data_IF_744489308568
#
_entry.id   IF_744489308568
#
_cell.length_a   1.000
_cell.length_b   1.000
_cell.length_c   1.000
_cell.angle_alpha   90.00
_cell.angle_beta   90.00
_cell.angle_gamma   90.00
#
_symmetry.space_group_name_H-M   'P 1'
#
loop_
_entity.id
_entity.type
_entity.pdbx_description
1 polymer ?
#
# COMPACT_ATOMS: atom_id res chain seq x y z
N UNK A 1 4.49 9.27 21.57
CA UNK A 1 3.55 8.63 20.48
C UNK A 1 3.96 7.98 19.90
N UNK A 2 3.60 6.39 19.31
CA UNK A 2 3.59 5.73 18.36
C UNK A 2 3.37 6.09 16.88
N UNK A 3 4.48 5.95 16.39
CA UNK A 3 4.28 6.83 14.77
C UNK A 3 4.21 5.48 13.77
N UNK A 4 3.78 5.37 12.40
CA UNK A 4 3.62 4.00 12.23
C UNK A 4 4.78 4.01 11.23
N UNK A 5 5.21 2.31 10.46
CA UNK A 5 6.31 2.55 9.56
C UNK A 5 6.35 3.65 8.77
N UNK A 6 7.64 4.00 8.26
CA UNK A 6 8.07 5.30 7.46
C UNK A 6 7.67 4.49 5.98
N UNK A 7 7.39 3.45 5.55
CA UNK A 7 7.60 2.83 4.17
C UNK A 7 6.19 3.00 3.75
N UNK A 8 4.68 2.63 5.57
CA UNK A 8 3.59 3.01 4.97
C UNK A 8 3.30 4.45 4.45
N UNK A 9 4.20 5.51 4.63
CA UNK A 9 4.00 6.61 4.35
C UNK A 9 4.72 7.54 2.73
N UNK A 10 5.74 6.01 2.12
CA UNK A 10 5.90 6.58 0.98
C UNK A 10 4.90 7.02 0.05
N UNK A 11 5.15 7.72 -0.94
CA UNK A 11 4.39 8.16 -2.27
C UNK A 11 4.00 7.15 -3.05
N UNK A 12 2.82 6.54 -3.37
CA UNK A 12 2.87 5.91 -4.85
C UNK A 12 3.22 5.78 -5.79
N UNK A 13 3.67 5.12 -6.44
CA UNK A 13 4.27 5.26 -8.15
C UNK A 13 3.38 5.84 -8.68
N UNK A 14 3.36 6.64 -9.25
CA UNK A 14 2.44 7.10 -10.53
C UNK A 14 2.31 5.79 -11.90
N UNK A 15 1.24 5.90 -12.82
CA UNK A 15 0.85 5.21 -13.87
C UNK A 15 2.30 4.94 -14.53
N UNK A 16 2.61 3.86 -15.02
CA UNK A 16 3.71 3.40 -16.03
C UNK A 16 3.81 4.79 -16.95
N UNK A 17 4.59 4.87 -17.32
CA UNK A 17 5.57 6.08 -18.86
C UNK A 17 5.09 4.88 -19.67
N UNK A 18 4.53 4.90 -20.51
CA UNK A 18 4.91 4.10 -21.90
C UNK A 18 5.35 4.90 -23.39
N UNK A 19 5.82 5.73 -22.64
CA UNK A 19 6.23 7.09 -24.15
C UNK A 19 5.19 6.97 -25.77
N UNK A 20 6.21 7.26 -26.60
CA UNK A 20 5.53 7.71 -28.08
C UNK A 20 5.54 7.22 -28.96
N UNK A 21 6.16 5.84 -28.83
CA UNK A 21 6.24 4.60 -29.83
C UNK A 21 5.23 3.74 -29.93
N UNK A 22 4.70 3.02 -30.93
CA UNK A 22 4.20 1.77 -31.16
C UNK A 22 4.53 0.55 -29.94
N UNK A 23 3.90 -0.20 -29.37
CA UNK A 23 3.83 -1.03 -28.54
C UNK A 23 3.48 -2.00 -29.56
N UNK A 24 4.52 -3.50 -29.11
CA UNK A 24 4.08 -5.01 -29.66
C UNK A 24 3.28 -5.21 -28.32
N UNK A 25 2.25 -6.08 -28.85
CA UNK A 25 1.37 -6.34 -27.89
C UNK A 25 1.94 -6.95 -26.31
N UNK A 26 3.09 -7.79 -26.69
CA UNK A 26 3.97 -8.37 -25.61
C UNK A 26 4.38 -7.49 -24.54
N UNK A 27 4.44 -6.24 -24.65
CA UNK A 27 5.49 -4.93 -24.25
C UNK A 27 4.13 -4.16 -23.71
N UNK A 28 3.06 -3.92 -24.10
CA UNK A 28 1.85 -3.79 -23.65
C UNK A 28 1.39 -4.36 -22.39
N UNK A 29 1.43 -5.60 -22.96
CA UNK A 29 1.21 -6.98 -21.66
C UNK A 29 1.69 -6.86 -20.46
N UNK A 30 3.71 -6.55 -20.59
CA UNK A 30 4.15 -6.66 -19.05
C UNK A 30 4.21 -5.07 -18.43
N UNK A 31 3.90 -3.80 -18.98
CA UNK A 31 3.10 -2.82 -19.11
C UNK A 31 2.33 -2.59 -17.63
N UNK A 32 1.71 -2.93 -18.74
CA UNK A 32 -0.05 -3.36 -17.65
C UNK A 32 -0.11 -3.60 -16.23
N UNK A 33 0.72 -5.35 -16.67
CA UNK A 33 1.10 -6.27 -15.36
C UNK A 33 1.31 -4.95 -14.37
N UNK A 34 2.77 -4.55 -14.82
CA UNK A 34 3.61 -3.38 -14.22
C UNK A 34 2.89 -2.31 -13.49
N UNK A 35 1.72 -1.93 -14.01
CA UNK A 35 0.90 -0.38 -13.89
C UNK A 35 0.08 -0.88 -12.42
N UNK A 36 -0.85 -2.55 -12.91
CA UNK A 36 -1.53 -3.42 -11.82
C UNK A 36 -1.09 -3.87 -10.60
N UNK A 37 -0.09 -3.83 -10.45
CA UNK A 37 1.32 -4.24 -9.39
C UNK A 37 1.61 -2.90 -8.49
N UNK A 38 1.62 -2.16 -9.28
CA UNK A 38 1.90 -0.83 -8.37
C UNK A 38 0.69 -0.12 -7.82
N UNK A 39 -0.26 -0.13 -8.16
CA UNK A 39 -1.88 0.46 -7.75
C UNK A 39 -2.08 -0.55 -6.79
N UNK A 40 -1.86 -2.22 -6.79
CA UNK A 40 -1.76 -2.75 -5.66
C UNK A 40 -1.31 -2.44 -4.58
N UNK A 41 -0.37 -2.36 -4.48
CA UNK A 41 0.93 -2.63 -3.66
C UNK A 41 0.96 -1.33 -3.21
N UNK A 42 0.45 -0.20 -3.68
CA UNK A 42 0.15 1.30 -3.13
C UNK A 42 -1.51 0.97 -1.95
N UNK A 43 -2.47 0.30 -2.36
CA UNK A 43 -3.42 0.42 -2.02
C UNK A 43 -3.26 -0.83 -0.66
N UNK A 44 -2.52 -1.94 -0.28
CA UNK A 44 -2.38 -2.51 0.37
C UNK A 44 -1.21 -1.48 1.72
N UNK A 45 -0.76 -0.88 1.36
CA UNK A 45 0.42 0.26 2.12
C UNK A 45 -0.97 1.22 2.86
N UNK A 46 -1.42 1.65 1.56
CA UNK A 46 -2.79 2.65 2.61
C UNK A 46 -3.80 1.85 3.50
N UNK A 47 -4.02 1.14 3.28
CA UNK A 47 -4.92 0.37 3.65
C UNK A 47 -4.13 -0.02 5.25
N UNK A 48 -2.91 -0.35 5.55
CA UNK A 48 -2.13 -0.67 6.39
C UNK A 48 -1.93 0.56 7.43
N UNK A 49 -1.68 1.58 6.72
CA UNK A 49 -1.87 2.72 7.21
C UNK A 49 -2.84 3.44 8.20
N UNK A 50 -4.08 2.98 7.71
CA UNK A 50 -5.40 3.49 8.05
C UNK A 50 -5.53 2.36 9.34
N UNK A 51 -5.22 1.02 9.02
CA UNK A 51 -5.89 0.05 10.25
C UNK A 51 -4.55 0.45 11.49
N UNK A 52 -2.97 0.57 11.07
CA UNK A 52 -2.27 1.04 12.20
C UNK A 52 -2.60 2.30 13.13
N UNK A 53 -3.85 3.51 12.58
CA UNK A 53 -4.11 4.51 12.94
C UNK A 53 -5.38 4.21 13.89
N UNK A 54 -6.14 3.45 13.52
CA UNK A 54 -7.38 2.60 14.04
C UNK A 54 -7.18 2.05 15.27
N UNK A 55 -6.12 1.24 15.20
CA UNK A 55 -5.76 0.05 16.59
C UNK A 55 -4.74 1.32 17.20
N UNK A 56 -4.17 2.35 16.97
CA UNK A 56 -3.58 2.94 17.76
C UNK A 56 -4.76 3.94 18.58
N UNK A 57 -5.80 4.60 18.08
CA UNK A 57 -6.99 5.15 18.59
C UNK A 57 -7.20 4.78 19.43
N UNK A 58 -8.12 3.38 18.79
CA UNK A 58 -8.92 2.24 19.93
C UNK A 58 -8.26 2.24 21.52
N UNK A 59 -7.16 2.04 21.22
CA UNK A 59 -5.83 1.88 22.42
C UNK A 59 -6.03 3.20 23.78
N UNK A 60 -5.97 4.34 22.50
CA UNK A 60 -6.63 5.54 23.67
C UNK A 60 -7.87 5.65 24.30
N UNK A 61 -8.61 5.13 23.73
CA UNK A 61 -10.48 5.41 23.95
C UNK A 61 -10.94 4.58 25.08
N UNK A 62 -9.48 3.74 25.62
CA UNK A 62 -10.24 3.07 26.69
C UNK A 62 -10.48 1.51 26.25
N UNK A 63 -10.26 1.29 25.01
CA UNK A 63 -11.02 -0.16 24.30
C UNK A 63 -9.69 -0.71 24.50
N UNK A 64 -9.86 -1.92 25.57
CA UNK A 64 -8.97 -3.28 25.58
C UNK A 64 -8.54 -3.64 24.26
N UNK A 65 -7.48 -3.77 23.65
CA UNK A 65 -7.10 -3.87 22.45
C UNK A 65 -7.91 -5.66 22.32
N UNK A 66 -7.94 -6.06 20.96
CA UNK A 66 -7.95 -7.19 20.52
C UNK A 66 -6.66 -7.64 20.45
N UNK A 67 -6.47 -8.49 21.44
CA UNK A 67 -4.79 -9.67 21.29
C UNK A 67 -4.86 -9.78 19.72
N UNK A 68 -3.70 -9.40 19.42
CA UNK A 68 -2.96 -9.68 18.00
C UNK A 68 -3.89 -10.29 16.99
N UNK A 69 -3.66 -9.04 15.94
CA UNK A 69 -3.33 -9.59 14.65
C UNK A 69 -1.64 -9.44 14.36
N UNK A 70 -0.70 -10.83 14.80
CA UNK A 70 0.06 -11.00 14.67
C UNK A 70 0.74 -10.73 13.53
N UNK A 71 1.87 -9.99 12.70
CA UNK A 71 2.41 -9.06 12.00
C UNK A 71 2.72 -11.20 11.26
N UNK A 72 1.86 -10.93 9.88
CA UNK A 72 2.36 -12.34 9.37
C UNK A 72 3.65 -12.24 8.65
N UNK A 73 4.47 -13.03 9.16
CA UNK A 73 5.88 -14.09 8.18
C UNK A 73 6.02 -13.59 7.19
#
# INVERSE_FOLDING_TARGET
>A
MTRPDSALTTKCLGPVDIGDKPLTQAQLERLWITDRERLLSCIRRHLALRDFYADRDAGLEGGKQPAGKAAAK
#
